data_IF_026300962283
#
_entry.id   IF_026300962283
#
_cell.length_a   1.000
_cell.length_b   1.000
_cell.length_c   1.000
_cell.angle_alpha   90.00
_cell.angle_beta   90.00
_cell.angle_gamma   90.00
#
_symmetry.space_group_name_H-M   'P 1'
#
loop_
_entity.id
_entity.type
_entity.pdbx_description
1 polymer ?
#
# COMPACT_ATOMS: atom_id res chain seq x y z
N UNK A 1 -8.59 -1.62 -18.02
CA UNK A 1 -7.33 -0.65 -18.97
C UNK A 1 -7.91 0.37 -19.30
N UNK A 2 -9.37 0.96 -19.73
CA UNK A 2 -9.57 2.26 -20.40
C UNK A 2 -9.59 3.47 -19.76
N UNK A 3 -9.78 3.34 -18.24
CA UNK A 3 -9.96 4.17 -17.23
C UNK A 3 -8.58 4.78 -16.53
N UNK A 4 -7.53 3.78 -16.90
CA UNK A 4 -6.26 4.06 -16.30
C UNK A 4 -5.48 3.94 -17.27
N UNK A 5 -5.92 4.22 -18.16
CA UNK A 5 -5.46 5.06 -20.01
C UNK A 5 -5.82 6.31 -20.20
N UNK A 6 -6.90 6.84 -19.81
CA UNK A 6 -7.52 8.20 -19.56
C UNK A 6 -6.55 8.97 -18.34
N UNK A 7 -6.35 8.36 -17.53
CA UNK A 7 -5.77 8.95 -16.42
C UNK A 7 -4.39 9.12 -16.35
N UNK A 8 -3.80 8.22 -17.36
CA UNK A 8 -2.22 8.26 -17.96
C UNK A 8 -2.52 9.67 -18.82
N UNK A 9 -3.21 9.84 -19.92
CA UNK A 9 -3.48 10.38 -20.61
C UNK A 9 -3.53 12.12 -20.21
N UNK A 10 -4.71 12.30 -18.94
CA UNK A 10 -4.83 13.36 -18.57
C UNK A 10 -3.40 13.70 -17.73
N UNK A 11 -2.73 13.08 -17.48
CA UNK A 11 -1.35 13.58 -16.88
C UNK A 11 0.28 13.75 -17.99
N UNK A 12 -0.40 13.36 -18.72
CA UNK A 12 0.64 13.47 -20.07
C UNK A 12 0.04 14.70 -20.45
N UNK A 13 -1.40 15.38 -20.62
CA UNK A 13 -1.75 16.28 -21.12
C UNK A 13 -1.39 17.49 -20.80
N UNK A 14 -1.43 17.68 -19.25
CA UNK A 14 -1.12 18.60 -17.96
C UNK A 14 0.58 18.52 -18.24
N UNK A 15 1.01 17.34 -18.13
CA UNK A 15 2.75 17.53 -18.19
C UNK A 15 2.71 18.64 -19.31
N UNK A 16 2.30 18.64 -20.79
CA UNK A 16 2.85 19.43 -21.89
C UNK A 16 2.09 20.91 -21.84
N UNK A 17 1.22 21.18 -20.70
CA UNK A 17 0.91 22.48 -20.50
C UNK A 17 1.34 22.95 -20.02
N UNK A 18 2.97 22.38 -18.89
CA UNK A 18 3.81 23.03 -18.46
C UNK A 18 4.91 23.43 -18.84
N UNK A 19 5.15 22.43 -19.96
CA UNK A 19 6.47 22.60 -20.58
C UNK A 19 6.48 23.56 -21.66
N UNK A 20 5.38 24.27 -22.31
CA UNK A 20 5.10 25.07 -23.00
C UNK A 20 5.67 26.87 -21.76
N UNK A 21 6.56 26.75 -21.34
CA UNK A 21 7.43 28.04 -19.96
C UNK A 21 8.76 27.94 -20.67
N UNK A 22 8.83 29.34 -21.53
CA UNK A 22 9.73 29.31 -22.30
C UNK A 22 11.53 29.21 -21.37
N UNK A 23 12.36 28.29 -20.99
CA UNK A 23 13.47 28.18 -20.54
C UNK A 23 14.52 27.76 -21.91
N UNK A 24 15.61 28.25 -22.18
CA UNK A 24 16.09 27.91 -23.03
C UNK A 24 16.96 26.50 -23.58
N UNK A 25 16.57 26.21 -24.62
CA UNK A 25 17.21 24.69 -25.30
C UNK A 25 18.72 24.32 -24.74
N UNK A 26 18.30 23.26 -24.35
CA UNK A 26 19.31 22.41 -23.51
C UNK A 26 20.61 22.22 -24.54
N UNK A 27 20.57 22.05 -25.68
CA UNK A 27 21.71 22.46 -26.99
C UNK A 27 22.59 23.38 -26.40
N UNK A 28 22.17 24.79 -25.90
CA UNK A 28 22.89 25.52 -25.38
C UNK A 28 24.13 25.59 -24.37
N UNK A 29 23.78 24.44 -22.96
CA UNK A 29 24.56 23.79 -21.86
C UNK A 29 25.60 22.76 -22.50
N UNK A 30 25.29 22.33 -23.39
CA UNK A 30 26.40 21.53 -24.09
C UNK A 30 27.37 21.78 -24.74
N UNK A 31 26.93 22.90 -25.79
CA UNK A 31 28.19 23.60 -26.92
C UNK A 31 28.43 25.15 -26.29
N UNK A 32 28.59 25.27 -24.90
CA UNK A 32 29.01 26.74 -24.87
C UNK A 32 30.57 26.98 -25.42
N UNK A 33 31.09 28.20 -26.26
CA UNK A 33 31.97 28.39 -26.33
C UNK A 33 32.52 29.19 -25.20
N UNK A 34 33.31 29.01 -24.83
CA UNK A 34 33.82 29.65 -23.65
C UNK A 34 34.65 31.15 -24.06
N UNK A 35 34.65 31.48 -25.18
CA UNK A 35 34.12 33.09 -25.35
C UNK A 35 33.20 34.02 -25.17
N UNK A 36 31.90 33.05 -25.33
CA UNK A 36 30.74 34.06 -25.29
C UNK A 36 30.53 34.29 -24.42
N UNK A 37 31.19 33.56 -23.11
CA UNK A 37 30.66 33.40 -21.52
C UNK A 37 30.63 34.34 -20.77
N UNK A 38 31.49 35.58 -21.39
CA UNK A 38 31.99 36.74 -20.52
C UNK A 38 30.86 37.94 -20.91
N UNK A 39 29.77 37.65 -22.23
CA UNK A 39 29.20 39.26 -22.68
C UNK A 39 27.76 38.25 -22.10
N UNK A 40 27.69 37.29 -21.92
CA UNK A 40 26.12 36.71 -21.76
C UNK A 40 26.24 36.68 -19.82
N UNK A 41 27.38 36.69 -19.33
CA UNK A 41 27.29 36.41 -17.64
C UNK A 41 27.35 37.92 -17.70
N UNK A 42 27.40 39.18 -17.88
CA UNK A 42 27.29 40.15 -18.02
C UNK A 42 25.85 40.69 -17.61
N UNK A 43 25.04 40.36 -19.31
CA UNK A 43 23.69 40.25 -18.99
C UNK A 43 22.83 39.86 -18.27
N UNK A 44 23.17 38.05 -17.98
CA UNK A 44 22.80 37.69 -16.77
C UNK A 44 22.80 38.11 -15.24
N UNK A 45 23.87 39.01 -15.08
CA UNK A 45 24.55 39.46 -13.61
C UNK A 45 23.52 40.61 -14.08
N UNK A 46 23.15 41.42 -14.75
CA UNK A 46 22.37 42.99 -15.01
C UNK A 46 21.29 42.05 -15.29
N UNK A 47 20.23 41.19 -15.32
CA UNK A 47 19.02 40.86 -14.91
C UNK A 47 18.92 40.65 -13.52
N UNK A 48 20.10 39.54 -12.74
CA UNK A 48 19.62 39.25 -11.57
C UNK A 48 19.61 40.70 -10.43
N UNK A 49 20.68 41.35 -11.15
CA UNK A 49 20.42 43.05 -10.39
C UNK A 49 19.59 43.87 -10.49
N UNK A 50 18.40 43.30 -11.52
CA UNK A 50 17.12 43.91 -11.27
C UNK A 50 16.10 43.12 -10.24
N UNK A 51 16.46 43.46 -9.28
CA UNK A 51 15.65 43.57 -7.91
C UNK A 51 13.88 43.72 -8.47
N UNK A 52 13.42 42.46 -8.47
CA UNK A 52 11.82 42.55 -9.15
C UNK A 52 11.26 42.96 -7.78
N UNK A 53 10.67 44.12 -7.26
CA UNK A 53 9.95 44.52 -6.37
C UNK A 53 8.78 43.37 -6.12
N UNK A 54 8.44 42.69 -5.50
CA UNK A 54 7.21 42.31 -5.54
C UNK A 54 6.57 43.03 -4.46
N UNK A 55 5.81 44.07 -5.09
CA UNK A 55 5.16 44.80 -4.10
C UNK A 55 3.70 44.43 -3.37
N UNK A 56 2.98 43.29 -3.70
CA UNK A 56 2.08 42.60 -3.15
C UNK A 56 2.64 41.05 -2.37
N UNK A 57 2.22 41.22 -1.12
CA UNK A 57 2.41 40.00 -0.39
C UNK A 57 1.35 39.45 -0.74
N UNK A 58 1.96 37.74 -0.44
CA UNK A 58 1.38 36.58 -0.86
C UNK A 58 0.55 35.87 0.29
N UNK A 59 -0.30 35.50 0.40
CA UNK A 59 -1.26 35.00 1.01
C UNK A 59 -0.88 33.19 1.49
N UNK A 60 -0.08 33.18 2.81
CA UNK A 60 0.22 31.55 2.70
C UNK A 60 -0.43 30.76 3.11
N UNK A 61 -1.77 31.17 3.41
CA UNK A 61 -3.34 30.03 3.52
C UNK A 61 -3.61 29.93 2.01
N UNK A 62 -3.24 30.81 1.15
CA UNK A 62 -3.59 30.21 -0.06
C UNK A 62 -2.41 29.01 -0.45
N UNK A 63 -1.08 29.46 -0.33
CA UNK A 63 -0.53 29.04 -0.67
C UNK A 63 -0.28 27.14 0.11
N UNK A 64 -0.81 27.16 1.61
CA UNK A 64 -0.92 25.93 2.11
C UNK A 64 -2.01 25.07 1.26
N UNK A 65 -2.91 25.72 1.28
CA UNK A 65 -4.60 25.35 0.69
C UNK A 65 -3.97 24.73 -0.62
N UNK A 66 -3.06 24.84 -1.64
CA UNK A 66 -3.00 24.63 -2.76
C UNK A 66 -2.09 23.55 -2.89
N UNK A 67 -1.30 23.96 -1.99
CA UNK A 67 -0.11 22.41 -1.80
C UNK A 67 -1.27 21.22 -1.14
N UNK A 68 -1.99 21.54 -0.40
CA UNK A 68 -2.72 20.26 0.72
C UNK A 68 -3.85 19.59 -0.85
N UNK A 69 -3.73 20.69 -1.77
CA UNK A 69 -4.41 20.19 -2.99
C UNK A 69 -3.44 19.02 -4.16
N UNK A 70 -2.14 20.14 -4.38
CA UNK A 70 -1.38 18.97 -5.28
C UNK A 70 -0.01 19.49 -4.42
N UNK A 71 0.18 18.88 -4.14
CA UNK A 71 1.54 18.89 -3.84
C UNK A 71 2.92 19.58 -4.59
N UNK A 72 3.67 20.70 -4.16
CA UNK A 72 4.43 21.81 -4.84
C UNK A 72 3.39 22.93 -5.78
N UNK A 73 2.23 23.25 -5.52
CA UNK A 73 1.34 24.50 -6.02
C UNK A 73 1.38 25.48 -4.96
N UNK A 74 1.61 25.62 -4.10
CA UNK A 74 1.35 26.25 -3.05
C UNK A 74 3.03 27.02 -3.21
N UNK A 75 4.11 26.05 -3.52
CA UNK A 75 5.64 26.99 -3.66
C UNK A 75 5.20 27.54 -4.74
N UNK A 76 4.74 26.88 -6.15
CA UNK A 76 4.70 27.32 -7.18
C UNK A 76 4.28 28.92 -7.25
N UNK A 77 2.87 29.16 -5.92
CA UNK A 77 2.21 30.36 -5.90
C UNK A 77 2.86 30.91 -5.78
N UNK A 78 3.80 31.22 -4.20
CA UNK A 78 4.92 31.55 -3.73
C UNK A 78 6.17 31.89 -4.31
N UNK A 79 6.78 31.28 -4.72
CA UNK A 79 8.43 31.07 -5.61
C UNK A 79 8.10 29.90 -6.60
N UNK A 80 8.60 30.73 -8.14
CA UNK A 80 8.33 30.01 -8.93
C UNK A 80 9.52 29.16 -9.78
N UNK A 81 10.80 29.84 -8.98
CA UNK A 81 12.46 29.26 -9.00
C UNK A 81 12.85 28.61 -8.16
N UNK A 82 12.06 28.54 -6.64
CA UNK A 82 12.25 27.59 -5.51
C UNK A 82 12.00 26.19 -6.21
N UNK A 83 13.35 25.39 -5.92
CA UNK A 83 13.52 23.87 -6.08
C UNK A 83 12.35 23.23 -5.57
N UNK A 84 11.55 23.48 -4.17
CA UNK A 84 10.54 22.96 -3.50
C UNK A 84 9.35 23.04 -4.58
N UNK A 85 9.05 23.79 -5.47
CA UNK A 85 7.93 24.26 -6.40
C UNK A 85 8.00 22.37 -7.29
N UNK A 86 8.78 21.86 -7.72
CA UNK A 86 9.54 20.94 -8.56
C UNK A 86 9.57 19.54 -7.86
N UNK A 87 10.00 19.46 -6.73
CA UNK A 87 10.98 18.31 -5.83
C UNK A 87 9.40 17.31 -5.37
N UNK A 88 8.13 18.52 -4.80
CA UNK A 88 6.89 17.60 -4.11
C UNK A 88 5.84 16.89 -5.67
N UNK A 89 6.01 17.37 -6.68
CA UNK A 89 5.13 16.92 -7.68
C UNK A 89 6.02 15.62 -8.35
N UNK A 90 7.41 15.57 -8.43
CA UNK A 90 7.97 14.56 -8.72
C UNK A 90 8.63 13.20 -7.44
N UNK A 91 8.40 13.63 -6.31
CA UNK A 91 8.04 12.54 -5.01
C UNK A 91 6.53 11.98 -5.25
N UNK A 92 5.53 12.47 -5.41
CA UNK A 92 4.01 12.67 -5.81
C UNK A 92 3.89 11.35 -6.24
N UNK A 93 4.79 11.54 -7.86
CA UNK A 93 4.38 11.18 -8.91
C UNK A 93 5.56 9.29 -8.82
N UNK A 94 6.42 9.42 -8.06
CA UNK A 94 7.20 8.21 -7.67
C UNK A 94 6.18 7.44 -6.42
N UNK A 95 5.73 8.13 -6.10
CA UNK A 95 4.95 7.54 -4.93
C UNK A 95 3.61 6.85 -5.23
N UNK A 96 3.36 7.80 -6.33
CA UNK A 96 1.77 6.92 -7.02
C UNK A 96 2.14 6.21 -7.95
N UNK A 97 3.32 6.01 -8.62
CA UNK A 97 3.83 5.40 -9.55
C UNK A 97 4.25 3.94 -9.08
N UNK A 98 4.77 4.14 -7.60
CA UNK A 98 5.14 2.83 -6.88
C UNK A 98 3.91 2.05 -6.63
N UNK A 99 2.91 3.02 -5.56
CA UNK A 99 1.69 2.21 -5.04
C UNK A 99 1.05 1.71 -6.19
N UNK A 100 0.73 1.91 -7.40
CA UNK A 100 0.06 1.21 -8.67
C UNK A 100 0.87 0.35 -8.88
N UNK A 101 2.31 0.28 -8.61
CA UNK A 101 2.92 -1.08 -9.80
C UNK A 101 2.85 -1.37 -8.08
N UNK A 102 3.45 -1.47 -7.25
CA UNK A 102 2.64 -2.67 -5.75
C UNK A 102 1.54 -3.58 -5.94
N UNK A 103 0.56 -2.51 -6.07
CA UNK A 103 -1.08 -3.08 -5.89
C UNK A 103 -0.95 -4.15 -7.13
N UNK A 104 -0.43 -3.82 -8.34
CA UNK A 104 -0.68 -4.22 -9.78
C UNK A 104 0.25 -6.10 -9.32
N UNK A 105 1.70 -5.89 -8.77
CA UNK A 105 2.02 -7.01 -8.10
C UNK A 105 1.33 -7.72 -7.15
N UNK A 106 0.76 -7.58 -6.21
CA UNK A 106 0.26 -7.96 -5.27
C UNK A 106 -0.92 -8.77 -5.95
N UNK A 107 -1.61 -8.06 -6.83
CA UNK A 107 -2.86 -8.42 -7.77
C UNK A 107 -2.26 -9.82 -8.71
N UNK A 108 -1.15 -10.04 -9.08
CA UNK A 108 -0.43 -11.50 -9.98
C UNK A 108 -0.46 -12.05 -8.83
N UNK A 109 0.86 -11.96 -7.93
CA UNK A 109 0.79 -13.09 -6.64
C UNK A 109 -0.51 -13.73 -6.56
N UNK A 110 -1.85 -12.87 -6.33
CA UNK A 110 -3.08 -13.45 -5.93
C UNK A 110 -3.75 -13.85 -6.79
N UNK A 111 -3.35 -14.39 -8.13
CA UNK A 111 -3.88 -15.11 -9.10
C UNK A 111 -3.55 -16.53 -9.49
N UNK A 112 -1.76 -15.84 -8.84
CA UNK A 112 -0.75 -17.21 -8.22
C UNK A 112 -1.00 -18.31 -7.28
N UNK A 113 -1.85 -17.72 -6.53
CA UNK A 113 -1.73 -18.50 -5.17
C UNK A 113 -3.18 -18.99 -5.25
N UNK A 114 -4.37 -18.33 -5.92
CA UNK A 114 -5.61 -18.65 -6.03
C UNK A 114 -5.66 -19.78 -7.10
N UNK A 115 -4.99 -19.82 -8.59
CA UNK A 115 -4.29 -20.91 -9.33
C UNK A 115 -3.69 -21.90 -8.61
N UNK A 116 -3.08 -22.08 -7.61
CA UNK A 116 -2.42 -22.90 -7.21
C UNK A 116 -3.27 -23.49 -6.12
N UNK A 117 -4.50 -23.14 -5.41
CA UNK A 117 -5.06 -23.80 -4.81
C UNK A 117 -6.26 -25.05 -5.14
N UNK A 118 -6.91 -24.02 -6.47
CA UNK A 118 -8.16 -24.12 -6.88
C UNK A 118 -8.02 -24.46 -8.39
N UNK A 119 -7.16 -23.68 -9.29
CA UNK A 119 -7.23 -23.62 -10.60
C UNK A 119 -6.37 -24.38 -10.87
N UNK A 120 -5.52 -24.78 -11.11
CA UNK A 120 -5.34 -26.10 -11.68
C UNK A 120 -5.01 -27.37 -10.72
N UNK A 121 -5.01 -28.40 -11.97
CA UNK A 121 -5.18 -29.65 -11.43
C UNK A 121 -3.39 -30.23 -11.45
N UNK A 122 -3.23 -30.71 -10.57
CA UNK A 122 -1.85 -31.69 -9.98
C UNK A 122 -1.72 -32.97 -10.06
N UNK A 123 -1.20 -33.93 -10.31
CA UNK A 123 -0.57 -35.39 -10.44
C UNK A 123 0.47 -35.19 -9.71
N UNK A 124 0.26 -36.39 -8.53
CA UNK A 124 1.37 -35.93 -7.42
C UNK A 124 1.21 -37.77 -6.65
N UNK A 125 2.20 -38.36 -6.55
CA UNK A 125 2.01 -39.41 -5.08
C UNK A 125 1.68 -38.65 -3.82
N UNK A 126 1.22 -39.46 -3.70
CA UNK A 126 0.80 -39.29 -1.76
C UNK A 126 0.82 -40.36 -1.08
N UNK A 127 1.71 -41.33 -0.61
CA UNK A 127 2.29 -42.11 0.15
C UNK A 127 1.92 -43.11 -1.39
N UNK A 128 1.52 -44.60 -1.21
CA UNK A 128 0.73 -45.09 -2.48
C UNK A 128 -0.34 -44.86 -3.50
N UNK A 129 -0.53 -43.60 -2.73
CA UNK A 129 -2.09 -42.98 -4.05
C UNK A 129 -1.49 -42.18 -4.76
N UNK A 130 -1.89 -42.20 -6.14
CA UNK A 130 -1.60 -41.19 -7.49
C UNK A 130 -2.86 -40.44 -7.00
N UNK A 131 -2.64 -39.32 -6.58
CA UNK A 131 -3.48 -38.28 -6.63
C UNK A 131 -3.86 -37.08 -8.28
N UNK A 132 -5.08 -36.99 -8.82
CA UNK A 132 -5.34 -35.92 -9.81
C UNK A 132 -6.08 -35.06 -9.41
N UNK A 133 -6.09 -33.90 -9.36
CA UNK A 133 -6.86 -32.95 -9.28
C UNK A 133 -6.76 -31.48 -8.26
N UNK A 134 -7.28 -31.00 -8.14
CA UNK A 134 -6.97 -29.59 -7.56
C UNK A 134 -6.77 -29.66 -6.10
N UNK A 135 -5.33 -28.96 -5.90
CA UNK A 135 -4.53 -29.15 -4.39
C UNK A 135 -5.69 -28.70 -3.19
N UNK A 136 -6.81 -27.81 -3.53
CA UNK A 136 -8.03 -27.79 -2.17
C UNK A 136 -9.22 -27.89 -2.99
N UNK A 137 -10.19 -28.82 -2.09
CA UNK A 137 -11.35 -29.40 -2.54
C UNK A 137 -12.60 -28.79 -1.41
N UNK A 138 -13.12 -28.25 -1.55
CA UNK A 138 -14.25 -28.51 -0.61
C UNK A 138 -15.18 -29.45 -0.50
N UNK A 139 -15.17 -30.40 -1.06
CA UNK A 139 -16.02 -32.00 -1.08
C UNK A 139 -15.23 -32.27 -0.17
N UNK A 140 -13.84 -32.53 0.27
CA UNK A 140 -12.81 -33.04 0.65
C UNK A 140 -13.01 -32.72 2.62
N UNK A 141 -12.67 -31.12 2.85
CA UNK A 141 -13.24 -30.41 3.77
C UNK A 141 -15.09 -30.71 4.27
N UNK A 142 -15.39 -30.99 3.17
CA UNK A 142 -17.21 -31.23 3.67
C UNK A 142 -17.21 -32.33 4.17
N UNK A 143 -16.77 -33.40 3.78
CA UNK A 143 -17.06 -34.90 4.05
C UNK A 143 -16.56 -34.76 5.50
N UNK A 144 -15.17 -34.36 5.88
CA UNK A 144 -14.59 -34.30 7.32
C UNK A 144 -15.52 -33.37 8.13
N UNK A 145 -16.03 -32.25 8.15
CA UNK A 145 -17.01 -31.70 8.93
C UNK A 145 -18.10 -32.24 9.13
N UNK A 146 -18.70 -33.54 8.31
CA UNK A 146 -19.72 -33.77 8.39
C UNK A 146 -19.61 -34.81 10.33
N UNK A 147 -18.18 -35.52 9.97
CA UNK A 147 -18.39 -36.51 10.90
C UNK A 147 -17.38 -35.65 12.13
N UNK A 148 -17.42 -34.78 12.19
CA UNK A 148 -16.36 -33.56 13.24
C UNK A 148 -17.94 -33.47 13.97
N UNK A 149 -18.59 -32.46 13.17
CA UNK A 149 -20.27 -32.20 13.54
C UNK A 149 -21.03 -33.53 13.97
N UNK A 150 -20.90 -34.46 14.15
CA UNK A 150 -21.79 -35.71 14.40
C UNK A 150 -21.14 -36.43 15.82
N UNK A 151 -19.34 -35.93 16.09
CA UNK A 151 -18.65 -36.71 16.91
C UNK A 151 -19.15 -36.44 17.99
N UNK A 152 -19.73 -35.31 18.34
CA UNK A 152 -20.40 -35.06 20.09
C UNK A 152 -21.13 -33.94 19.66
N UNK A 153 -22.70 -33.67 19.93
CA UNK A 153 -23.47 -32.56 19.25
C UNK A 153 -23.13 -31.56 20.64
N UNK A 154 -22.60 -32.06 21.25
CA UNK A 154 -22.59 -30.81 22.74
C UNK A 154 -21.12 -29.59 22.44
N UNK A 155 -20.36 -30.13 21.68
CA UNK A 155 -19.20 -29.59 21.49
C UNK A 155 -19.32 -28.22 20.30
N UNK A 156 -18.31 -27.83 20.50
CA UNK A 156 -17.83 -26.81 19.50
C UNK A 156 -18.04 -26.84 18.35
N UNK A 157 -18.03 -27.90 17.48
CA UNK A 157 -18.48 -28.23 16.21
C UNK A 157 -19.84 -28.25 15.54
N UNK A 158 -20.34 -27.19 15.70
CA UNK A 158 -21.57 -27.17 15.23
C UNK A 158 -21.94 -26.45 13.44
N UNK A 159 -23.38 -26.79 13.36
CA UNK A 159 -23.25 -26.27 12.09
C UNK A 159 -23.09 -25.03 11.88
N UNK A 160 -22.72 -24.18 12.44
CA UNK A 160 -22.24 -22.71 12.31
C UNK A 160 -20.39 -22.58 12.50
N UNK A 161 -19.78 -23.44 13.23
CA UNK A 161 -18.46 -23.06 13.28
C UNK A 161 -17.84 -23.29 12.09
N UNK A 162 -18.06 -23.72 11.03
CA UNK A 162 -17.41 -24.14 9.76
C UNK A 162 -18.30 -23.02 8.64
N UNK A 163 -17.53 -22.38 8.18
CA UNK A 163 -17.87 -21.09 7.49
C UNK A 163 -17.58 -20.74 6.11
N UNK A 164 -17.02 -21.98 5.08
CA UNK A 164 -16.47 -21.92 3.97
C UNK A 164 -17.20 -21.50 3.14
N UNK A 165 -17.01 -20.46 2.65
CA UNK A 165 -17.75 -19.79 1.07
C UNK A 165 -18.11 -20.87 0.19
N UNK A 166 -19.14 -20.87 -0.35
CA UNK A 166 -19.49 -21.41 -1.09
C UNK A 166 -18.94 -21.52 -2.49
N UNK A 167 -17.90 -20.23 -2.96
CA UNK A 167 -18.18 -19.59 -4.13
C UNK A 167 -16.16 -19.56 -3.74
N UNK A 168 -15.60 -19.30 -4.53
CA UNK A 168 -14.09 -18.86 -4.86
C UNK A 168 -13.75 -17.38 -4.42
N UNK A 169 -14.25 -16.58 -3.67
CA UNK A 169 -14.47 -15.66 -2.89
C UNK A 169 -12.83 -15.17 -2.62
N UNK A 170 -12.29 -14.39 -2.32
CA UNK A 170 -11.06 -13.45 -1.68
C UNK A 170 -11.39 -14.29 -0.17
N UNK A 171 -12.76 -14.21 0.34
CA UNK A 171 -12.76 -14.71 1.88
C UNK A 171 -12.64 -16.56 1.91
N UNK A 172 -12.77 -16.65 0.98
CA UNK A 172 -12.76 -18.55 0.87
C UNK A 172 -10.99 -18.37 0.63
N UNK A 173 -9.79 -17.80 -0.01
CA UNK A 173 -9.26 -17.94 -0.17
C UNK A 173 -8.29 -17.51 1.09
N UNK A 174 -8.69 -16.24 1.50
CA UNK A 174 -8.38 -15.99 2.93
C UNK A 174 -8.34 -17.35 3.79
N UNK A 175 -9.76 -18.22 3.89
CA UNK A 175 -10.05 -19.00 4.78
C UNK A 175 -9.02 -19.76 5.17
N UNK A 176 -8.62 -20.74 4.04
CA UNK A 176 -8.54 -21.81 3.87
C UNK A 176 -6.89 -21.95 4.01
N UNK A 177 -5.82 -20.86 4.05
CA UNK A 177 -4.57 -20.70 4.71
C UNK A 177 -4.41 -19.93 5.54
N UNK A 178 -5.68 -19.59 6.67
CA UNK A 178 -5.74 -18.80 7.64
C UNK A 178 -6.07 -19.57 8.89
N UNK A 179 -6.88 -20.68 8.75
CA UNK A 179 -7.68 -21.49 9.98
C UNK A 179 -7.42 -22.59 9.56
N UNK A 180 -6.45 -23.51 10.50
CA UNK A 180 -6.38 -24.63 10.63
C UNK A 180 -7.57 -25.86 10.61
N UNK A 181 -8.54 -25.22 10.84
CA UNK A 181 -9.99 -25.51 10.60
C UNK A 181 -10.29 -26.29 9.36
N UNK A 182 -9.86 -25.58 8.50
CA UNK A 182 -10.31 -25.67 7.01
C UNK A 182 -8.78 -26.48 6.06
N UNK A 183 -8.14 -27.29 6.85
CA UNK A 183 -7.06 -28.32 6.27
C UNK A 183 -7.23 -29.57 5.90
N UNK A 184 -8.45 -29.99 6.06
CA UNK A 184 -8.97 -31.15 6.10
C UNK A 184 -9.39 -30.88 4.43
N UNK A 185 -9.46 -29.67 3.51
CA UNK A 185 -9.56 -29.23 2.06
C UNK A 185 -8.23 -29.41 1.06
N UNK A 186 -7.22 -29.34 1.52
CA UNK A 186 -5.85 -29.63 0.81
C UNK A 186 -5.66 -31.05 0.74
N UNK A 187 -5.30 -31.43 0.04
CA UNK A 187 -5.22 -32.93 -0.89
C UNK A 187 -4.08 -34.00 -0.47
N UNK A 188 -3.09 -32.86 0.12
CA UNK A 188 -2.24 -33.83 0.81
C UNK A 188 -2.48 -34.14 2.24
N UNK A 189 -3.70 -33.84 3.26
CA UNK A 189 -3.89 -33.64 4.48
C UNK A 189 -4.65 -34.24 4.23
N UNK A 190 -5.76 -34.63 3.37
CA UNK A 190 -6.73 -35.39 3.09
C UNK A 190 -6.36 -36.97 3.31
N UNK A 191 -5.65 -37.22 1.87
CA UNK A 191 -5.23 -38.61 1.73
C UNK A 191 -4.07 -39.02 2.88
N UNK A 192 -3.89 -38.80 3.78
CA UNK A 192 -2.87 -38.87 4.75
C UNK A 192 -3.96 -39.46 6.00
N UNK A 193 -4.51 -38.37 6.36
CA UNK A 193 -5.31 -38.91 7.30
C UNK A 193 -6.99 -38.74 7.60
N UNK A 194 -7.34 -38.91 6.44
CA UNK A 194 -9.05 -39.52 6.12
C UNK A 194 -9.14 -40.19 4.96
N UNK A 195 -8.08 -40.19 3.77
CA UNK A 195 -8.86 -41.48 3.29
C UNK A 195 -7.66 -42.43 2.78
N UNK A 196 -7.68 -43.99 2.45
CA UNK A 196 -7.51 -44.72 2.39
C UNK A 196 -7.31 -45.45 0.61
N UNK A 197 -6.10 -45.51 0.18
CA UNK A 197 -6.25 -45.81 -1.53
C UNK A 197 -7.40 -44.93 -2.25
N UNK A 198 -7.49 -42.89 -1.84
CA UNK A 198 -8.25 -42.30 -2.39
C UNK A 198 -10.03 -42.56 -1.88
N UNK A 199 -10.20 -44.05 -1.41
CA UNK A 199 -11.64 -43.51 -0.67
C UNK A 199 -11.52 -43.11 0.94
N UNK A 200 -12.48 -42.40 1.12
CA UNK A 200 -12.97 -41.96 2.50
C UNK A 200 -12.75 -43.25 3.12
N UNK A 201 -12.34 -42.77 4.62
CA UNK A 201 -12.93 -44.05 5.16
C UNK A 201 -13.11 -43.52 6.68
N UNK A 202 -13.11 -42.31 6.98
CA UNK A 202 -13.81 -41.65 8.27
C UNK A 202 -14.86 -42.03 8.45
N UNK A 203 -15.69 -42.24 9.53
CA UNK A 203 -16.85 -42.51 9.76
C UNK A 203 -16.98 -43.74 9.78
N UNK A 204 -16.39 -45.10 9.16
CA UNK A 204 -16.62 -46.37 9.23
C UNK A 204 -15.56 -46.93 10.54
N UNK A 205 -16.33 -48.09 11.32
CA UNK A 205 -16.04 -48.94 11.91
C UNK A 205 -14.55 -49.52 11.96
N UNK A 206 -13.70 -48.85 12.79
CA UNK A 206 -11.83 -48.60 12.68
C UNK A 206 -11.41 -48.13 12.38
N UNK A 207 -11.79 -46.92 11.91
CA UNK A 207 -11.15 -45.49 11.95
C UNK A 207 -11.52 -44.60 13.14
N UNK A 208 -12.52 -45.40 14.03
CA UNK A 208 -12.81 -43.74 14.96
C UNK A 208 -11.55 -42.77 15.67
N UNK A 209 -10.31 -44.22 15.91
CA UNK A 209 -9.02 -43.38 16.63
C UNK A 209 -8.13 -42.16 15.97
N UNK A 210 -8.74 -42.21 14.13
CA UNK A 210 -8.31 -40.82 13.57
C UNK A 210 -7.95 -39.93 14.48
N UNK A 211 -9.00 -39.22 14.57
CA UNK A 211 -9.04 -38.17 15.30
C UNK A 211 -8.57 -37.80 16.81
N UNK A 212 -7.31 -37.16 17.13
CA UNK A 212 -6.93 -36.94 18.78
C UNK A 212 -7.57 -35.87 18.85
N UNK A 213 -8.45 -36.22 20.56
CA UNK A 213 -9.38 -35.00 20.54
C UNK A 213 -9.13 -34.53 22.20
N UNK A 214 -9.05 -33.97 22.62
CA UNK A 214 -8.74 -32.91 24.45
C UNK A 214 -9.78 -33.78 24.94
N UNK A 215 -9.17 -34.39 26.08
CA UNK A 215 -10.13 -34.89 27.38
C UNK A 215 -10.27 -33.73 27.89
N UNK A 216 -10.87 -32.58 27.84
CA UNK A 216 -11.59 -31.87 29.24
C UNK A 216 -12.96 -31.53 29.17
N UNK A 217 -13.78 -31.73 30.20
CA UNK A 217 -14.95 -32.12 30.83
C UNK A 217 -16.14 -31.49 30.21
N UNK A 218 -15.99 -30.42 28.97
CA UNK A 218 -16.70 -29.52 28.42
C UNK A 218 -16.59 -28.79 27.07
N UNK A 219 -16.05 -29.55 26.03
CA UNK A 219 -15.36 -29.47 24.83
C UNK A 219 -14.19 -30.10 24.05
N UNK A 220 -14.51 -31.04 23.33
CA UNK A 220 -13.28 -32.05 22.86
C UNK A 220 -13.08 -31.49 21.78
N UNK A 221 -11.15 -30.95 21.97
CA UNK A 221 -10.94 -29.84 20.93
C UNK A 221 -10.22 -31.09 19.73
N UNK A 222 -10.58 -30.43 18.51
CA UNK A 222 -9.69 -31.35 17.81
C UNK A 222 -8.21 -30.98 18.10
N UNK A 223 -7.25 -32.00 17.82
CA UNK A 223 -5.60 -31.49 18.59
C UNK A 223 -4.69 -32.08 17.46
N UNK A 224 -5.22 -32.89 16.61
CA UNK A 224 -4.52 -33.65 15.05
C UNK A 224 -4.97 -34.58 14.97
N UNK A 225 -4.17 -35.83 14.03
CA UNK A 225 -4.72 -36.78 13.54
C UNK A 225 -3.35 -38.24 13.62
N UNK A 226 -4.13 -39.02 13.77
CA UNK A 226 -3.41 -40.91 13.24
C UNK A 226 -3.30 -40.97 11.70
N UNK A 227 -2.21 -41.04 11.14
CA UNK A 227 -2.21 -41.54 9.82
C UNK A 227 -2.99 -42.53 9.33
N UNK A 228 -3.82 -42.10 8.31
CA UNK A 228 -4.64 -43.98 7.87
C UNK A 228 -3.50 -45.33 7.77
N UNK A 229 -2.86 -45.06 8.00
CA UNK A 229 -1.51 -45.87 7.88
C UNK A 229 -1.12 -46.39 9.19
N UNK A 230 -1.07 -45.80 9.65
CA UNK A 230 -0.88 -46.08 11.49
C UNK A 230 -1.73 -46.89 12.11
N UNK A 231 -2.99 -46.25 11.88
CA UNK A 231 -4.41 -46.87 12.50
C UNK A 231 -4.50 -48.43 12.07
N UNK A 232 -4.11 -48.27 10.63
CA UNK A 232 -4.04 -50.15 9.93
C UNK A 232 -3.18 -50.94 10.91
N UNK A 233 -2.17 -49.93 10.65
CA UNK A 233 -1.11 -50.96 11.97
C UNK A 233 -1.02 -51.07 13.10
N UNK A 234 -2.35 -50.64 13.64
CA UNK A 234 -2.49 -50.30 14.73
C UNK A 234 -1.26 -49.54 15.94
N UNK A 235 -0.58 -48.60 15.30
CA UNK A 235 0.08 -47.72 15.76
C UNK A 235 0.35 -46.36 15.95
N UNK A 236 -0.27 -46.31 16.85
CA UNK A 236 -0.91 -44.41 17.79
C UNK A 236 0.60 -44.17 18.53
N UNK A 237 1.91 -44.18 18.70
CA UNK A 237 2.68 -43.44 19.13
C UNK A 237 2.98 -42.21 17.98
N UNK A 238 2.71 -42.21 17.05
CA UNK A 238 3.04 -40.85 16.22
C UNK A 238 1.46 -40.05 15.89
N UNK A 239 1.54 -38.98 16.11
CA UNK A 239 0.42 -37.97 16.10
C UNK A 239 1.18 -37.22 15.43
N UNK A 240 0.12 -36.43 14.30
CA UNK A 240 0.41 -35.09 13.98
C UNK A 240 -0.59 -33.98 14.02
N UNK A 241 0.25 -32.93 14.79
CA UNK A 241 -0.90 -31.86 14.75
C UNK A 241 -0.90 -31.46 13.68
N UNK A 242 -2.58 -30.70 13.26
CA UNK A 242 -3.24 -29.76 12.59
C UNK A 242 -2.40 -28.41 11.88
N UNK A 243 -1.67 -28.10 13.12
CA UNK A 243 -0.85 -26.77 13.43
C UNK A 243 0.58 -26.31 12.96
N UNK A 244 1.21 -27.75 12.50
CA UNK A 244 2.67 -27.59 12.61
C UNK A 244 2.72 -27.13 10.83
N UNK A 245 3.40 -26.13 10.50
CA UNK A 245 3.74 -26.22 9.15
C UNK A 245 3.65 -27.58 8.41
N UNK A 246 4.40 -28.23 9.00
CA UNK A 246 5.06 -29.81 8.37
C UNK A 246 3.56 -30.36 7.75
N UNK A 247 2.61 -30.07 8.57
CA UNK A 247 1.43 -31.17 8.44
C UNK A 247 0.78 -31.24 7.23
N UNK A 248 1.24 -30.05 6.12
CA UNK A 248 0.59 -30.34 5.01
C UNK A 248 1.30 -29.22 3.90
N UNK A 249 2.74 -29.73 2.90
CA UNK A 249 3.84 -29.26 2.47
C UNK A 249 2.54 -28.39 1.20
N UNK A 250 1.59 -28.72 0.73
CA UNK A 250 0.38 -27.81 -0.21
C UNK A 250 0.18 -26.42 0.27
N UNK A 251 -0.43 -26.56 1.86
CA UNK A 251 -0.64 -25.99 2.44
C UNK A 251 0.27 -24.86 2.65
N UNK A 252 1.44 -25.08 3.07
CA UNK A 252 2.34 -24.24 3.52
C UNK A 252 3.05 -22.98 2.40
N UNK A 253 3.38 -24.22 1.32
CA UNK A 253 3.26 -23.36 -0.21
C UNK A 253 2.22 -22.70 -0.50
N UNK A 254 1.00 -22.61 -0.29
CA UNK A 254 0.04 -21.99 -0.45
C UNK A 254 0.20 -20.09 0.35
N UNK A 255 0.46 -20.88 1.76
CA UNK A 255 0.53 -19.75 2.84
C UNK A 255 1.88 -19.02 2.95
N UNK A 256 3.04 -19.16 1.80
CA UNK A 256 3.62 -18.48 1.15
C UNK A 256 3.80 -17.74 0.09
N UNK A 257 3.07 -18.45 -0.54
CA UNK A 257 2.44 -17.47 -1.68
C UNK A 257 1.61 -16.30 -1.45
N UNK A 258 0.48 -16.48 -0.57
CA UNK A 258 -0.37 -15.63 0.06
C UNK A 258 0.58 -14.08 0.85
N UNK A 259 1.53 -14.84 1.58
CA UNK A 259 2.55 -13.91 2.55
C UNK A 259 3.43 -12.77 1.56
N UNK A 260 3.68 -13.42 0.27
CA UNK A 260 4.40 -12.55 -0.83
C UNK A 260 3.60 -11.89 -1.85
N UNK A 261 2.21 -12.04 -1.85
CA UNK A 261 1.43 -11.04 -2.25
C UNK A 261 0.61 -10.07 -0.83
N UNK A 262 0.95 -10.40 0.30
CA UNK A 262 0.24 -9.55 1.65
C UNK A 262 1.44 -8.71 1.47
N UNK A 263 2.84 -8.75 1.43
CA UNK A 263 3.88 -8.14 1.45
C UNK A 263 3.80 -7.00 0.22
N UNK A 264 3.41 -7.23 -1.08
CA UNK A 264 3.37 -6.29 -1.65
C UNK A 264 2.27 -4.96 -1.45
N UNK A 265 1.14 -5.54 -1.25
CA UNK A 265 -0.01 -4.60 -0.80
C UNK A 265 0.25 -3.80 0.28
N UNK A 266 1.15 -4.62 1.55
CA UNK A 266 1.10 -3.87 2.40
C UNK A 266 2.35 -2.33 2.03
N UNK A 267 3.30 -2.82 1.09
CA UNK A 267 4.17 -1.75 -0.08
C UNK A 267 3.54 -0.60 -0.11
N UNK A 268 2.51 -1.12 -1.22
CA UNK A 268 1.79 -0.52 -1.75
C UNK A 268 0.77 0.46 -0.67
N UNK A 269 0.40 0.07 0.51
CA UNK A 269 -0.18 0.86 1.54
C UNK A 269 0.44 1.82 2.48
N UNK A 270 1.96 1.15 2.71
CA UNK A 270 3.01 2.25 3.33
C UNK A 270 3.00 3.56 2.42
N UNK A 271 3.42 3.32 0.72
CA UNK A 271 3.48 4.03 -0.13
C UNK A 271 2.11 5.21 0.05
N UNK A 272 0.91 4.99 -0.05
CA UNK A 272 -0.10 5.73 -0.09
C UNK A 272 -0.19 6.96 1.79
N UNK A 273 0.42 6.30 2.54
CA UNK A 273 0.90 6.68 4.36
C UNK A 273 2.20 8.15 3.56
N UNK A 274 2.78 7.76 2.78
CA UNK A 274 4.12 8.66 1.92
C UNK A 274 3.26 9.98 1.47
N UNK A 275 2.38 9.36 0.52
CA UNK A 275 1.50 10.32 -0.22
C UNK A 275 1.03 11.69 0.67
N UNK A 276 0.55 10.91 1.67
CA UNK A 276 -0.50 12.09 2.83
C UNK A 276 0.71 12.53 3.75
N UNK A 277 1.76 12.10 4.07
CA UNK A 277 2.89 12.87 4.29
C UNK A 277 3.21 13.66 3.01
N UNK A 278 4.13 13.24 1.82
CA UNK A 278 4.25 14.23 0.62
C UNK A 278 3.19 15.78 0.99
N UNK A 279 1.97 15.42 0.88
CA UNK A 279 0.89 16.61 0.74
C UNK A 279 1.14 17.51 2.03
N UNK A 280 1.64 16.93 3.50
CA UNK A 280 1.08 17.89 4.66
C UNK A 280 2.56 18.14 4.29
N UNK A 281 3.63 17.75 3.84
CA UNK A 281 5.12 18.21 4.84
C UNK A 281 4.90 19.71 3.32
N UNK A 282 4.30 19.39 1.88
CA UNK A 282 4.57 20.24 1.08
C UNK A 282 3.32 21.52 1.30
N UNK A 283 2.66 21.45 2.16
CA UNK A 283 1.70 21.99 2.54
C UNK A 283 2.21 23.13 3.72
N UNK A 284 3.11 22.57 4.49
CA UNK A 284 3.99 23.38 5.82
C UNK A 284 4.45 24.11 4.94
N UNK A 285 5.36 23.61 4.12
CA UNK A 285 6.96 24.04 3.26
C UNK A 285 6.42 25.34 2.65
N UNK A 286 5.05 25.33 2.08
CA UNK A 286 4.15 26.25 1.12
C UNK A 286 4.35 27.93 2.38
N UNK A 287 3.76 27.69 3.62
CA UNK A 287 3.61 28.77 4.51
C UNK A 287 5.16 29.15 4.54
N UNK A 288 6.05 28.23 5.13
CA UNK A 288 7.68 28.45 5.15
C UNK A 288 8.24 29.63 4.02
N UNK A 289 8.12 29.13 2.61
CA UNK A 289 8.28 29.87 1.47
C UNK A 289 7.63 31.28 1.27
N UNK A 290 6.05 31.18 1.33
CA UNK A 290 5.42 32.08 1.15
C UNK A 290 5.95 33.83 2.15
N UNK A 291 6.02 33.15 3.20
CA UNK A 291 6.42 34.13 4.64
C UNK A 291 8.22 34.31 4.16
N UNK A 292 8.54 33.38 3.50
CA UNK A 292 10.15 33.81 3.91
C UNK A 292 10.44 35.31 2.02
N UNK A 293 9.62 34.64 1.00
CA UNK A 293 9.01 35.59 0.21
C UNK A 293 8.77 36.80 0.89
N UNK A 294 7.55 37.02 0.67
CA UNK A 294 6.65 38.28 1.98
C UNK A 294 7.40 39.08 2.94
N UNK A 295 8.84 38.63 3.42
CA UNK A 295 9.74 39.15 4.07
C UNK A 295 10.56 40.21 3.24
N UNK A 296 11.16 39.91 2.04
CA UNK A 296 11.43 40.61 1.13
C UNK A 296 10.78 41.29 0.23
N UNK A 297 9.06 41.48 0.42
CA UNK A 297 8.45 42.27 0.31
C UNK A 297 8.91 43.23 0.30
N UNK A 298 8.73 44.43 -0.55
CA UNK A 298 8.51 46.03 0.04
C UNK A 298 7.00 46.66 -0.10
N UNK A 299 6.18 45.81 0.86
CA UNK A 299 4.98 46.42 0.87
C UNK A 299 5.06 48.20 1.18
N UNK A 300 4.79 49.44 0.13
CA UNK A 300 4.67 49.79 0.74
C UNK A 300 3.25 50.27 1.10
N UNK A 301 2.82 49.99 2.39
CA UNK A 301 1.97 50.47 2.82
C UNK A 301 0.95 51.40 2.58
N UNK A 302 -0.22 51.90 1.78
CA UNK A 302 -1.06 53.36 1.56
C UNK A 302 -0.77 54.08 2.45
N UNK A 303 -0.16 53.57 4.11
CA UNK A 303 -0.15 54.34 5.04
C UNK A 303 0.53 54.08 5.65
N UNK A 304 1.72 55.34 5.88
CA UNK A 304 3.01 55.58 6.57
C UNK A 304 2.55 56.34 7.87
N UNK A 305 2.98 55.70 8.90
CA UNK A 305 2.94 56.43 10.06
C UNK A 305 4.77 56.71 10.53
N UNK A 306 4.47 58.30 10.73
CA UNK A 306 5.92 58.43 10.73
C UNK A 306 5.87 59.45 12.14
N UNK A 307 6.69 59.02 13.37
CA UNK A 307 6.85 59.50 14.94
C UNK A 307 8.03 60.23 14.92
N UNK A 308 8.45 61.77 14.75
CA UNK A 308 9.68 62.34 15.08
C UNK A 308 9.40 63.74 15.70
N UNK A 309 10.31 64.10 16.16
CA UNK A 309 10.47 65.17 16.69
C UNK A 309 11.01 66.29 15.61
N UNK A 310 9.72 67.59 14.94
CA UNK A 310 9.79 68.31 14.60
C UNK A 310 10.83 69.61 15.18
N UNK A 311 11.48 70.01 14.87
CA UNK A 311 11.72 71.84 15.16
C UNK A 311 11.08 72.94 14.48
N UNK A 312 10.09 73.44 15.28
CA UNK A 312 9.42 74.30 14.42
C UNK A 312 9.41 75.33 15.73
N UNK A 313 9.66 76.82 15.21
CA UNK A 313 10.34 77.67 16.23
C UNK A 313 10.84 77.84 17.08
N UNK A 314 11.87 77.28 16.68
CA UNK A 314 13.10 76.99 17.71
C UNK A 314 12.66 75.95 18.83
N UNK A 315 11.57 74.98 18.70
CA UNK A 315 10.77 74.32 19.84
C UNK A 315 11.02 72.67 19.35
N UNK A 316 11.73 72.08 20.39
CA UNK A 316 11.68 70.47 19.72
C UNK A 316 10.08 70.25 20.04
N UNK A 317 9.33 69.65 18.80
CA UNK A 317 7.25 69.56 18.39
C UNK A 317 7.30 67.69 18.79
N UNK A 318 6.92 66.98 19.24
CA UNK A 318 7.02 65.55 19.32
C UNK A 318 5.21 65.67 18.01
N UNK A 319 5.82 65.12 16.68
CA UNK A 319 5.09 65.33 15.43
C UNK A 319 4.35 63.96 15.09
N UNK A 320 3.25 63.40 14.71
CA UNK A 320 3.04 62.45 13.88
C UNK A 320 2.80 63.05 12.99
N UNK A 321 3.28 62.25 11.68
CA UNK A 321 2.92 62.24 10.76
C UNK A 321 2.07 61.14 9.89
N UNK A 322 0.92 60.84 9.21
CA UNK A 322 0.32 59.79 8.26
C UNK A 322 0.52 60.13 7.03
N UNK A 323 1.48 59.45 6.29
CA UNK A 323 1.26 60.09 4.72
C UNK A 323 0.24 58.62 3.89
N UNK A 324 -0.54 59.06 3.51
CA UNK A 324 -1.08 58.53 2.00
C UNK A 324 -1.01 58.16 0.72
N UNK A 325 -0.25 57.73 0.42
CA UNK A 325 0.46 57.34 -0.97
C UNK A 325 -0.35 56.65 -2.10
N UNK A 326 -1.51 57.47 -2.60
CA UNK A 326 -2.46 57.32 -4.26
C UNK A 326 -1.50 56.93 -5.14
#
# INVERSE_FOLDING_TARGET
>A
MKRNLLILLALITLGSLFAQGGYGNIDDMIFADPAASDTVSNANSLRNDIITVNYARKDARKAMLFSMILPGAGQFYADKSAIQTYIYPVIELALIGGMIYFNQKGNELTKDYEKYATGENITTQIGDFQYTGPRYRREYQNNVQSILIAYNTADIYDGSFFRLDANNTQHFYEDIGKYDKYIFGWADWYHTFAANDGVFVLGNPGFESAFVMSSEDFSARWLGNHTIENIIANDFSQQVTHGAPSSSPMREEYIRMRKDAEKEYSTGHLLSFGLVANHLVSAIEAVTLTNRVNRMSISQSPFQLNYYASLRDMKFTPTVNLSYRF
#
